data_IF_007182185261
#
_entry.id   IF_007182185261
#
_cell.length_a   1.000
_cell.length_b   1.000
_cell.length_c   1.000
_cell.angle_alpha   90.00
_cell.angle_beta   90.00
_cell.angle_gamma   90.00
#
_symmetry.space_group_name_H-M   'P 1'
#
loop_
_entity.id
_entity.type
_entity.pdbx_description
1 polymer ?
#
# COMPACT_ATOMS: atom_id res chain seq x y z
N UNK A 1 -3.89 4.08 -25.41
CA UNK A 1 -4.11 3.54 -23.15
C UNK A 1 -4.16 4.61 -22.50
N UNK A 2 -5.13 4.99 -21.41
CA UNK A 2 -5.36 5.39 -20.57
C UNK A 2 -5.44 4.57 -19.32
N UNK A 3 -4.91 6.05 -18.42
CA UNK A 3 -4.38 5.91 -17.05
C UNK A 3 -5.39 6.77 -16.32
N UNK A 4 -5.71 6.11 -15.34
CA UNK A 4 -6.61 6.86 -14.50
C UNK A 4 -6.50 7.00 -13.12
N UNK A 5 -5.83 8.43 -12.71
CA UNK A 5 -4.84 8.80 -11.29
C UNK A 5 -6.30 9.15 -10.26
N UNK A 6 -6.00 8.37 -9.08
CA UNK A 6 -7.23 8.87 -8.00
C UNK A 6 -5.92 9.31 -6.97
N UNK A 7 -6.46 10.40 -6.07
CA UNK A 7 -6.02 10.87 -4.63
C UNK A 7 -6.44 9.59 -3.93
N UNK A 8 -5.76 8.92 -3.18
CA UNK A 8 -5.94 8.25 -1.92
C UNK A 8 -6.35 8.99 -0.66
N UNK A 9 -7.28 8.68 0.00
CA UNK A 9 -7.64 9.43 0.92
C UNK A 9 -7.38 9.10 2.24
N UNK A 10 -7.34 8.23 2.46
CA UNK A 10 -7.53 7.37 3.93
C UNK A 10 -6.68 5.73 3.45
N UNK A 11 -5.73 5.28 4.81
CA UNK A 11 -5.15 4.27 4.17
C UNK A 11 -6.22 3.04 4.65
N UNK A 12 -7.19 3.11 5.11
CA UNK A 12 -8.23 2.36 5.29
C UNK A 12 -9.08 2.24 3.81
N UNK A 13 -8.73 3.34 2.60
CA UNK A 13 -9.66 2.98 1.40
C UNK A 13 -8.81 2.08 0.66
N UNK A 14 -7.71 2.56 0.97
CA UNK A 14 -6.24 2.17 0.41
C UNK A 14 -5.72 0.63 0.41
N UNK A 15 -6.02 -0.08 2.05
CA UNK A 15 -5.63 -1.37 2.38
C UNK A 15 -7.49 -1.91 1.32
N UNK A 16 -8.24 -1.32 1.21
CA UNK A 16 -10.16 -1.98 0.47
C UNK A 16 -9.35 -2.23 -0.64
N UNK A 17 -8.33 -1.43 -1.29
CA UNK A 17 -8.42 -1.94 -2.69
C UNK A 17 -7.55 -3.71 -3.09
N UNK A 18 -6.74 -3.88 -1.92
CA UNK A 18 -6.22 -5.32 -1.94
C UNK A 18 -7.39 -6.25 -0.79
N UNK A 19 -8.09 -5.38 -0.14
CA UNK A 19 -9.05 -6.68 0.39
C UNK A 19 -10.36 -7.33 -0.68
N UNK A 20 -10.89 -6.30 -1.58
CA UNK A 20 -11.85 -6.32 -2.16
C UNK A 20 -11.18 -7.63 -3.42
N UNK A 21 -9.89 -7.58 -3.46
CA UNK A 21 -9.50 -8.95 -4.46
C UNK A 21 -9.26 -10.39 -4.12
N UNK A 22 -9.73 -10.13 -2.48
CA UNK A 22 -10.07 -11.29 -2.52
C UNK A 22 -10.88 -12.23 -2.38
N UNK A 23 -11.97 -11.73 -3.03
CA UNK A 23 -13.65 -11.97 -2.90
C UNK A 23 -13.42 -12.52 -4.52
N UNK A 24 -13.06 -12.48 -5.40
CA UNK A 24 -12.99 -12.87 -6.60
C UNK A 24 -11.35 -13.41 -7.04
N UNK A 25 -10.83 -13.67 -6.28
CA UNK A 25 -9.29 -14.54 -6.69
C UNK A 25 -9.57 -16.25 -6.20
N UNK A 26 -10.48 -16.89 -7.11
CA UNK A 26 -10.42 -18.29 -6.91
C UNK A 26 -9.16 -18.90 -6.42
N UNK A 27 -8.76 -18.53 -5.41
CA UNK A 27 -7.42 -19.39 -4.27
C UNK A 27 -5.59 -18.89 -4.43
N UNK A 28 -6.13 -17.21 -4.82
CA UNK A 28 -4.67 -16.71 -4.59
C UNK A 28 -4.74 -15.45 -4.09
N UNK A 29 -3.35 -14.80 -3.42
CA UNK A 29 -3.50 -13.39 -3.46
C UNK A 29 -3.16 -12.97 -4.71
N UNK A 30 -3.59 -11.59 -5.17
CA UNK A 30 -3.20 -10.81 -6.46
C UNK A 30 -1.41 -11.09 -5.95
N UNK A 31 -0.42 -10.56 -7.45
CA UNK A 31 0.74 -10.86 -7.45
C UNK A 31 1.13 -9.18 -7.52
N UNK A 32 0.86 -8.66 -5.76
CA UNK A 32 1.60 -7.19 -5.58
C UNK A 32 2.84 -7.12 -5.27
N UNK A 33 3.74 -5.74 -6.02
CA UNK A 33 5.10 -6.20 -5.54
C UNK A 33 5.64 -4.99 -5.33
N UNK A 34 6.76 -4.74 -4.14
CA UNK A 34 6.86 -3.46 -4.07
C UNK A 34 8.22 -2.80 -5.64
N UNK A 35 7.82 -1.57 -5.30
CA UNK A 35 8.81 -0.66 -6.68
C UNK A 35 9.38 0.59 -6.35
N UNK A 36 9.76 0.94 -6.61
CA UNK A 36 10.93 2.50 -6.55
C UNK A 36 11.97 2.40 -5.73
N UNK A 37 12.84 3.72 -5.63
CA UNK A 37 13.68 3.98 -4.91
C UNK A 37 13.74 3.86 -3.82
N UNK A 38 12.32 4.58 -3.07
CA UNK A 38 12.44 4.80 -1.50
C UNK A 38 11.60 3.41 -0.86
N UNK A 39 11.71 2.38 -1.80
CA UNK A 39 11.62 0.70 -1.03
C UNK A 39 12.47 0.39 -1.32
N UNK A 40 13.57 0.35 -1.59
CA UNK A 40 14.63 0.01 -1.99
C UNK A 40 15.61 0.52 -0.86
N UNK A 41 15.42 1.52 -0.17
CA UNK A 41 15.92 2.66 0.45
C UNK A 41 15.33 2.18 2.41
N UNK A 42 14.22 1.42 2.09
CA UNK A 42 13.25 0.54 3.16
C UNK A 42 13.76 -1.03 3.40
N UNK A 43 14.20 -1.22 2.31
CA UNK A 43 14.63 -2.52 2.25
C UNK A 43 13.03 -3.75 2.31
N UNK A 44 12.14 -2.78 0.95
CA UNK A 44 10.78 -3.25 1.11
C UNK A 44 11.33 -4.23 -0.67
N UNK A 45 11.29 -5.40 -0.84
CA UNK A 45 11.00 -5.71 -2.20
C UNK A 45 10.31 -7.15 -2.31
N UNK A 46 9.84 -7.23 -3.83
CA UNK A 46 9.23 -8.77 -3.49
C UNK A 46 7.67 -8.54 -2.89
N UNK A 47 7.12 -9.45 -2.59
CA UNK A 47 5.54 -9.63 -2.46
C UNK A 47 5.32 -8.08 -1.47
N UNK A 48 3.81 -7.58 -1.81
CA UNK A 48 3.07 -6.36 -0.48
C UNK A 48 2.86 -7.08 0.69
N UNK A 49 3.69 -7.23 1.79
CA UNK A 49 2.74 -7.42 2.80
C UNK A 49 2.09 -6.53 3.34
N UNK A 50 0.39 -6.79 3.80
CA UNK A 50 -0.30 -5.87 3.84
C UNK A 50 -0.61 -5.27 4.80
N UNK A 51 -0.04 -5.93 6.31
CA UNK A 51 0.48 -4.97 7.49
C UNK A 51 1.31 -3.73 7.61
N UNK A 52 2.26 -4.01 6.53
CA UNK A 52 3.14 -3.17 6.35
C UNK A 52 3.16 -1.90 5.45
N UNK A 53 1.88 -2.49 4.29
CA UNK A 53 1.49 -1.61 3.23
C UNK A 53 0.54 -0.35 4.31
N UNK A 54 -0.18 -0.93 5.07
CA UNK A 54 -1.05 0.02 5.96
C UNK A 54 -0.22 0.67 6.87
N UNK A 55 0.60 0.36 7.08
CA UNK A 55 1.42 1.00 8.09
C UNK A 55 2.06 2.15 7.33
N UNK A 56 2.82 2.45 6.16
CA UNK A 56 3.55 3.00 5.26
C UNK A 56 2.29 4.18 5.07
N UNK A 57 1.05 3.93 4.68
CA UNK A 57 0.00 4.50 4.55
C UNK A 57 -0.03 5.66 5.48
N UNK A 58 -0.98 4.91 6.47
CA UNK A 58 -0.62 5.48 8.08
C UNK A 58 0.59 6.50 8.17
N UNK A 59 1.59 6.41 7.40
CA UNK A 59 2.83 7.42 7.55
C UNK A 59 3.34 7.02 8.51
N UNK A 60 3.49 5.70 9.02
CA UNK A 60 4.93 5.16 9.81
C UNK A 60 5.66 4.53 9.13
N UNK A 61 6.78 5.31 8.70
CA UNK A 61 8.12 5.31 7.34
C UNK A 61 9.30 5.16 8.88
N UNK A 62 10.19 4.20 8.97
CA UNK A 62 11.22 3.85 9.47
C UNK A 62 11.08 4.52 11.29
N UNK A 63 10.04 3.99 11.71
CA UNK A 63 10.06 4.58 13.01
C UNK A 63 9.74 6.24 13.46
N UNK A 64 9.01 6.47 12.16
CA UNK A 64 8.95 8.06 12.21
C UNK A 64 7.35 8.44 11.58
N UNK A 65 6.97 9.19 12.32
CA UNK A 65 5.54 9.81 11.87
C UNK A 65 5.52 10.66 10.64
N UNK A 66 5.14 10.29 9.55
CA UNK A 66 5.67 11.20 8.65
C UNK A 66 3.92 11.50 7.96
N UNK A 67 3.42 12.95 7.13
CA UNK A 67 2.19 12.96 6.91
C UNK A 67 1.97 14.13 7.56
N UNK A 68 -0.05 14.74 7.02
CA UNK A 68 0.01 16.08 7.55
C UNK A 68 -0.98 15.44 8.60
N UNK A 69 -1.45 15.43 10.24
CA UNK A 69 -1.96 15.45 10.76
C UNK A 69 -3.21 16.44 10.80
N UNK A 70 -4.23 16.40 10.19
CA UNK A 70 -5.53 17.66 10.01
C UNK A 70 -6.58 17.25 11.01
N UNK A 71 -5.60 18.12 11.93
CA UNK A 71 -6.87 17.99 13.42
C UNK A 71 -8.08 18.90 12.70
#
# INVERSE_FOLDING_TARGET
MVASISALSSAGQAAGYYEADDYYADGGTSPSEWFGEAAERLGLSGEVDREKFAELLEGQIAGQQLGTTRD
#
